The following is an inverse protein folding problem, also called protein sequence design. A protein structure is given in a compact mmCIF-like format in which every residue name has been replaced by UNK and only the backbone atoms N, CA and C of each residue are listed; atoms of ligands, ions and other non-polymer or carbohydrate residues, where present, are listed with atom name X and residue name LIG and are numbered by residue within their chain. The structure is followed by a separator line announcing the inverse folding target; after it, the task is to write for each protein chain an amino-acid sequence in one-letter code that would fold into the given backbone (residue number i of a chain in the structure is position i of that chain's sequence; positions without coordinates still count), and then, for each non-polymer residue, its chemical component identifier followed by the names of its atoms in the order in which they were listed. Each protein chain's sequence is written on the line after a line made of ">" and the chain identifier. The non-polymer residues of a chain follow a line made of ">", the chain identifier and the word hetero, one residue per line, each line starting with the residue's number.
data_IF_455076946512
#
_entry.id   IF_455076946512
#
_cell.length_a   1.000
_cell.length_b   1.000
_cell.length_c   1.000
_cell.angle_alpha   90.00
_cell.angle_beta   90.00
_cell.angle_gamma   90.00
#
_symmetry.space_group_name_H-M   'P 1'
#
loop_
_entity.id
_entity.type
_entity.pdbx_description
1 polymer ?
#
# COMPACT_ATOMS: atom_id res chain seq x y z
N UNK A 1 -12.50 -15.34 2.48
CA UNK A 1 -12.25 -14.22 1.43
C UNK A 1 -12.42 -13.04 2.54
N UNK A 2 -11.31 -12.07 2.43
CA UNK A 2 -11.58 -11.15 3.71
C UNK A 2 -11.79 -9.57 2.72
N UNK A 3 -12.65 -8.82 3.15
CA UNK A 3 -13.23 -7.44 2.65
C UNK A 3 -12.51 -6.88 3.99
N UNK A 4 -11.57 -5.20 3.42
CA UNK A 4 -10.88 -4.53 4.63
C UNK A 4 -11.97 -2.94 3.42
N UNK A 5 -12.21 -2.61 4.92
CA UNK A 5 -12.03 -0.58 4.40
C UNK A 5 -10.55 -0.38 3.44
N UNK A 6 -10.22 0.65 3.21
CA UNK A 6 -9.53 1.25 2.66
C UNK A 6 -8.27 1.28 3.37
N UNK A 7 -8.44 2.08 4.90
CA UNK A 7 -7.66 2.26 5.67
C UNK A 7 -6.57 0.93 6.40
N UNK A 8 -7.95 0.10 6.75
CA UNK A 8 -7.07 -1.54 6.66
C UNK A 8 -6.59 -2.16 5.63
N UNK A 9 -7.39 -1.86 4.28
CA UNK A 9 -6.28 -2.69 2.98
C UNK A 9 -5.17 -1.98 3.01
N UNK A 10 -4.90 -0.66 3.05
CA UNK A 10 -3.36 0.01 3.51
C UNK A 10 -2.34 -0.61 4.12
N UNK A 11 -2.79 -0.79 5.64
CA UNK A 11 -2.00 -1.93 6.48
C UNK A 11 -1.80 -3.28 6.04
N UNK A 12 -2.46 -3.84 5.06
CA UNK A 12 -2.46 -5.47 5.12
C UNK A 12 -2.11 -5.24 3.25
N UNK A 13 -2.22 -4.46 2.96
CA UNK A 13 -1.56 -4.68 1.45
C UNK A 13 0.11 -5.16 1.16
N UNK A 14 0.74 -5.94 0.50
CA UNK A 14 2.17 -5.88 0.53
C UNK A 14 2.48 -5.17 -0.64
N UNK A 15 3.64 -4.88 -0.85
CA UNK A 15 4.74 -4.90 -2.37
C UNK A 15 4.02 -5.93 -3.43
N UNK A 16 3.73 -5.73 -4.44
CA UNK A 16 3.08 -6.78 -5.60
C UNK A 16 1.73 -7.23 -5.42
N UNK A 17 1.08 -7.08 -4.48
CA UNK A 17 -0.50 -7.68 -4.28
C UNK A 17 -1.41 -6.44 -4.88
N UNK A 18 -2.46 -6.99 -5.27
CA UNK A 18 -3.68 -6.05 -6.08
C UNK A 18 -4.41 -6.13 -5.01
N UNK A 19 -5.25 -4.96 -4.82
CA UNK A 19 -6.76 -4.80 -4.25
C UNK A 19 -8.15 -4.17 -4.94
N UNK A 20 -8.96 -4.90 -5.15
CA UNK A 20 -10.04 -4.53 -5.84
C UNK A 20 -11.51 -4.51 -5.43
N UNK A 21 -12.36 -3.38 -5.61
CA UNK A 21 -13.67 -3.07 -5.07
C UNK A 21 -14.67 -3.81 -5.80
N UNK A 22 -16.03 -4.20 -5.11
CA UNK A 22 -16.85 -4.90 -5.60
C UNK A 22 -17.25 -4.05 -7.01
N UNK A 23 -17.08 -3.28 -6.71
CA UNK A 23 -17.60 -2.28 -8.00
C UNK A 23 -16.07 -2.51 -9.79
N UNK A 24 -15.19 -3.13 -9.53
CA UNK A 24 -14.48 -3.54 -10.16
C UNK A 24 -13.02 -2.51 -10.42
N UNK A 25 -12.98 -1.31 -9.40
CA UNK A 25 -12.26 -0.38 -9.12
C UNK A 25 -10.94 -1.43 -8.94
N UNK A 26 -9.47 -1.33 -9.37
CA UNK A 26 -8.37 -2.34 -9.02
C UNK A 26 -7.29 -0.92 -8.59
N UNK A 27 -6.50 -1.96 -7.95
CA UNK A 27 -4.89 -1.04 -7.84
C UNK A 27 -3.97 -1.89 -6.78
N UNK A 28 -2.46 -1.57 -7.40
CA UNK A 28 -1.58 -2.18 -7.02
C UNK A 28 -0.95 -1.91 -5.91
N UNK A 29 -0.24 -2.28 -5.57
CA UNK A 29 0.88 -1.99 -4.59
C UNK A 29 2.39 -1.88 -4.75
N UNK A 30 3.02 -1.20 -5.28
CA UNK A 30 4.09 -1.23 -5.62
C UNK A 30 5.22 -0.53 -4.76
N UNK A 31 6.67 -0.71 -5.19
CA UNK A 31 7.83 -0.10 -4.26
C UNK A 31 7.65 0.97 -3.90
N UNK A 32 6.89 1.94 -4.99
CA UNK A 32 7.06 3.51 -4.64
C UNK A 32 5.69 4.28 -4.37
N UNK A 33 4.78 3.17 -4.08
CA UNK A 33 3.52 3.79 -4.10
C UNK A 33 2.37 2.35 -4.28
N UNK A 34 0.94 2.90 -4.20
CA UNK A 34 0.04 2.42 -4.65
C UNK A 34 -0.48 3.31 -6.11
N UNK A 35 -1.16 2.08 -6.87
CA UNK A 35 -1.35 2.92 -8.53
C UNK A 35 -2.78 2.00 -8.67
N UNK A 36 -3.26 3.08 -9.15
CA UNK A 36 -4.69 2.15 -10.00
C UNK A 36 -4.40 1.43 -11.50
N UNK A 37 -4.71 0.26 -11.49
CA UNK A 37 -4.20 -0.51 -12.85
C UNK A 37 -5.54 -0.49 -14.01
N UNK A 38 -6.51 -0.21 -13.83
CA UNK A 38 -7.49 0.33 -14.24
C UNK A 38 -8.37 1.47 -14.46
N UNK A 39 -9.27 1.51 -15.24
CA UNK A 39 -9.92 2.58 -15.32
C UNK A 39 -9.34 4.06 -16.13
N UNK A 40 -10.13 5.13 -15.95
CA UNK A 40 -9.61 6.62 -16.63
C UNK A 40 -8.59 6.95 -15.70
N UNK A 41 -8.37 6.48 -14.31
CA UNK A 41 -7.02 6.40 -13.77
C UNK A 41 -5.92 5.20 -13.58
N UNK A 42 -5.93 4.72 -14.70
CA UNK A 42 -4.77 3.86 -14.76
C UNK A 42 -3.56 4.20 -15.28
N UNK A 43 -2.29 3.93 -14.31
CA UNK A 43 -1.17 4.22 -13.72
C UNK A 43 -0.75 5.41 -13.23
N UNK A 44 -2.11 6.00 -12.76
CA UNK A 44 -1.75 7.34 -11.46
C UNK A 44 -1.45 6.34 -10.13
N UNK A 45 -0.84 7.48 -9.41
CA UNK A 45 -1.14 6.81 -7.92
C UNK A 45 -1.87 7.47 -7.26
N UNK A 46 -2.51 6.54 -6.25
CA UNK A 46 -3.61 6.96 -5.40
C UNK A 46 -3.38 7.67 -4.33
N UNK A 47 -4.60 8.90 -5.09
CA UNK A 47 -4.61 9.97 -4.03
C UNK A 47 -5.29 9.65 -2.99
N UNK A 48 -5.16 9.94 -1.34
CA UNK A 48 -6.29 9.72 -0.79
C UNK A 48 -7.36 10.46 -0.15
N UNK A 49 -8.65 10.08 -0.74
CA UNK A 49 -9.61 10.56 -0.91
C UNK A 49 -10.74 9.77 0.25
N UNK A 50 -11.67 10.75 0.31
CA UNK A 50 -12.74 10.54 1.20
C UNK A 50 -14.20 9.04 0.65
N UNK A 51 -13.79 9.79 -0.31
CA UNK A 51 -14.73 8.44 -0.82
C UNK A 51 -14.03 7.17 -0.65
N UNK A 52 -13.11 6.83 -0.56
CA UNK A 52 -11.91 5.64 -0.88
C UNK A 52 -12.51 5.12 0.86
N UNK A 53 -12.73 5.65 2.10
CA UNK A 53 -13.04 4.91 3.15
C UNK A 53 -14.66 4.52 3.11
N UNK A 54 -15.04 4.90 2.71
CA UNK A 54 -16.13 4.14 2.46
C UNK A 54 -16.36 2.83 1.39
N UNK A 55 -15.17 2.90 0.91
CA UNK A 55 -15.23 1.21 -0.12
C UNK A 55 -14.74 0.44 0.56
N UNK A 56 -15.17 -1.06 0.08
CA UNK A 56 -14.65 -2.23 0.28
C UNK A 56 -13.55 -3.04 -0.55
N UNK A 57 -12.62 -3.07 0.14
CA UNK A 57 -11.65 -4.08 -0.80
C UNK A 57 -11.34 -5.38 -1.06
N UNK A 58 -10.77 -6.17 -1.97
CA UNK A 58 -10.14 -7.37 -1.56
C UNK A 58 -8.99 -7.51 -1.98
N UNK A 59 -8.32 -7.76 -1.61
CA UNK A 59 -6.61 -7.92 -1.48
C UNK A 59 -6.47 -9.49 -2.18
N UNK A 60 -5.83 -9.67 -3.36
CA UNK A 60 -5.31 -10.90 -4.09
C UNK A 60 -3.97 -10.69 -4.86
N UNK A 61 -3.43 -11.74 -5.47
CA UNK A 61 -2.29 -12.15 -5.88
C UNK A 61 -2.41 -12.90 -7.52
N UNK A 62 -1.91 -12.28 -8.36
CA UNK A 62 -2.04 -13.01 -9.56
C UNK A 62 -0.63 -13.44 -10.22
N UNK A 63 -0.65 -13.76 -11.35
CA UNK A 63 1.41 -13.95 -12.06
C UNK A 63 1.59 -12.34 -12.15
N UNK A 64 1.10 -11.54 -12.58
CA UNK A 64 1.86 -10.37 -12.38
C UNK A 64 2.39 -9.54 -11.13
N UNK A 65 1.34 -10.21 -10.13
CA UNK A 65 1.78 -9.91 -8.60
C UNK A 65 2.92 -10.62 -7.59
N UNK A 66 3.09 -11.99 -8.75
CA UNK A 66 4.53 -12.33 -8.53
C UNK A 66 5.60 -11.73 -8.53
N UNK A 67 5.64 -11.50 -10.08
CA UNK A 67 6.57 -10.32 -10.59
C UNK A 67 6.68 -9.38 -9.76
N UNK A 68 6.10 -8.41 -9.69
CA UNK A 68 6.49 -7.23 -8.79
C UNK A 68 6.89 -7.10 -7.65
N UNK A 69 6.31 -8.70 -6.91
CA UNK A 69 6.57 -9.17 -5.65
C UNK A 69 7.84 -9.51 -4.74
N UNK A 70 8.60 -10.04 -6.71
CA UNK A 70 10.32 -10.08 -6.17
C UNK A 70 10.92 -8.98 -5.36
N UNK A 71 11.60 -9.68 -4.29
CA UNK A 71 12.19 -8.62 -3.03
C UNK A 71 11.29 -7.77 -2.33
N UNK A 72 9.88 -8.36 -2.38
CA UNK A 72 9.08 -7.48 -1.69
C UNK A 72 9.57 -7.30 -0.01
N UNK A 73 9.70 -8.75 0.82
CA UNK A 73 10.35 -8.90 2.24
C UNK A 73 11.73 -8.11 2.36
N UNK A 74 12.55 -7.86 1.57
CA UNK A 74 14.02 -7.09 1.63
C UNK A 74 13.42 -5.65 1.75
N UNK A 75 12.76 -5.10 0.98
CA UNK A 75 12.45 -4.08 0.48
C UNK A 75 11.10 -3.27 1.71
N UNK A 76 10.02 -3.97 2.41
CA UNK A 76 9.21 -3.52 3.09
C UNK A 76 10.26 -3.71 4.09
N UNK A 77 11.42 -4.88 4.65
CA UNK A 77 12.26 -4.32 5.72
C UNK A 77 13.27 -3.24 5.94
N UNK A 78 13.41 -3.27 4.78
CA UNK A 78 14.26 -1.43 4.50
C UNK A 78 13.12 -0.44 4.74
N UNK A 79 11.73 -0.61 4.50
CA UNK A 79 11.00 0.52 4.45
C UNK A 79 10.78 0.99 6.14
N UNK A 80 10.63 -0.79 6.94
CA UNK A 80 10.62 -0.43 8.43
C UNK A 80 11.57 0.17 9.15
N UNK A 81 12.84 -0.10 8.87
CA UNK A 81 14.01 -0.04 9.22
C UNK A 81 14.07 1.72 9.28
N UNK A 82 13.56 2.45 8.00
CA UNK A 82 13.77 4.26 7.77
C UNK A 82 12.97 4.30 9.08
N UNK A 83 11.52 3.91 9.10
CA UNK A 83 10.54 4.41 9.95
C UNK A 83 11.05 4.67 11.66
N UNK A 84 11.42 3.88 11.82
CA UNK A 84 12.25 3.14 13.16
C UNK A 84 13.36 3.96 13.28
N UNK A 85 14.47 4.41 12.56
CA UNK A 85 15.35 5.67 12.53
C UNK A 85 14.81 6.94 12.51
N UNK A 86 14.03 6.91 11.75
CA UNK A 86 13.77 8.59 11.86
C UNK A 86 12.90 8.73 12.77
N UNK A 87 11.52 8.06 13.68
CA UNK A 87 11.08 7.95 14.52
C UNK A 87 12.06 8.16 15.81
N UNK A 88 13.61 7.28 16.26
CA UNK A 88 14.42 7.36 17.44
C UNK A 88 15.21 9.04 16.94
N UNK A 89 15.04 9.45 15.67
CA UNK A 89 15.49 11.09 15.39
C UNK A 89 14.79 11.98 16.23
N UNK A 90 13.44 11.89 15.59
CA UNK A 90 12.45 12.30 16.29
C UNK A 90 12.84 12.61 18.04
N UNK A 91 13.04 11.29 18.54
CA UNK A 91 12.90 11.41 20.14
C UNK A 91 13.66 12.06 20.42
N UNK A 92 14.99 11.77 20.29
CA UNK A 92 16.17 12.51 20.79
C UNK A 92 16.24 14.04 20.25
N UNK A 93 15.64 14.24 19.36
CA UNK A 93 15.58 16.29 19.04
C UNK A 93 14.22 16.69 20.08
N UNK A 94 13.77 15.55 20.59
CA UNK A 94 12.54 16.41 21.79
C UNK A 94 13.29 16.26 23.13
N UNK A 95 13.98 15.28 22.80
CA UNK A 95 14.85 15.19 24.54
C UNK A 95 15.94 16.25 24.87
N UNK A 96 16.51 16.71 23.56
CA UNK A 96 17.70 18.04 23.97
C UNK A 96 16.93 19.94 23.81
N UNK A 97 15.54 19.48 23.90
CA UNK A 97 15.13 20.90 23.83
C UNK A 97 14.34 20.76 25.73
#
# INVERSE_FOLDING_TARGET
>A
MEWYTFGQMLMAIRMGQKAETPDGRMVMRTSTGLFWINGILQGKVVQIKDYLFSDLWRIYEDEESQQEGIGREQHEQREREMLENQYEELRWANRKR
#
